data_IF_567347892164
#
_entry.id   IF_567347892164
#
_cell.length_a   1.000
_cell.length_b   1.000
_cell.length_c   1.000
_cell.angle_alpha   90.00
_cell.angle_beta   90.00
_cell.angle_gamma   90.00
#
_symmetry.space_group_name_H-M   'P 1'
#
loop_
_entity.id
_entity.type
_entity.pdbx_description
1 polymer ?
#
# COMPACT_ATOMS: atom_id res chain seq x y z
N UNK A 1 6.19 14.15 -36.95
CA UNK A 1 6.37 13.83 -34.95
C UNK A 1 5.22 14.36 -34.69
N UNK A 2 4.44 15.71 -34.46
CA UNK A 2 3.31 16.51 -33.80
C UNK A 2 2.43 15.46 -33.63
N UNK A 3 2.06 15.19 -35.48
CA UNK A 3 0.10 14.11 -35.22
C UNK A 3 0.01 12.95 -34.52
N UNK A 4 1.08 12.03 -34.70
CA UNK A 4 0.93 11.54 -33.06
C UNK A 4 1.36 11.62 -31.92
N UNK A 5 1.74 12.67 -31.49
CA UNK A 5 1.63 13.21 -30.15
C UNK A 5 -0.05 13.64 -29.45
N UNK A 6 -1.21 14.15 -30.83
CA UNK A 6 -1.94 14.32 -30.78
C UNK A 6 -2.92 13.41 -30.76
N UNK A 7 -2.91 12.33 -31.34
CA UNK A 7 -3.56 11.15 -31.59
C UNK A 7 -3.19 10.37 -30.20
N UNK A 8 -2.38 10.01 -29.62
CA UNK A 8 -2.31 9.83 -28.43
C UNK A 8 -2.99 10.55 -26.86
N UNK A 9 -3.04 11.82 -27.23
CA UNK A 9 -3.98 12.99 -26.02
C UNK A 9 -5.58 12.64 -26.67
N UNK A 10 -5.63 12.70 -27.37
CA UNK A 10 -7.31 12.20 -28.09
C UNK A 10 -7.72 10.85 -27.64
N UNK A 11 -7.00 9.69 -27.67
CA UNK A 11 -7.42 8.36 -27.43
C UNK A 11 -7.14 8.53 -25.84
N UNK A 12 -6.48 9.08 -24.69
CA UNK A 12 -6.15 8.90 -23.60
C UNK A 12 -7.05 10.08 -23.24
N UNK A 13 -8.09 11.12 -23.72
CA UNK A 13 -9.25 11.82 -23.52
C UNK A 13 -10.56 11.09 -23.44
N UNK A 14 -10.75 10.36 -24.79
CA UNK A 14 -11.52 9.23 -25.23
C UNK A 14 -11.89 8.12 -24.03
N UNK A 15 -10.52 7.57 -23.56
CA UNK A 15 -10.63 6.46 -22.39
C UNK A 15 -11.42 7.20 -21.29
N UNK A 16 -10.90 8.04 -20.91
CA UNK A 16 -10.98 9.35 -19.56
C UNK A 16 -12.98 9.27 -19.67
N UNK A 17 -13.24 10.37 -20.99
CA UNK A 17 -14.80 9.76 -20.95
C UNK A 17 -15.30 8.44 -21.20
N UNK A 18 -15.00 7.60 -21.62
CA UNK A 18 -15.49 6.27 -21.79
C UNK A 18 -15.89 6.21 -20.53
N UNK A 19 -14.61 6.03 -19.32
CA UNK A 19 -14.66 6.27 -18.08
C UNK A 19 -15.88 6.54 -16.80
N UNK A 20 -15.62 7.56 -17.23
CA UNK A 20 -16.64 8.87 -16.86
C UNK A 20 -18.27 8.30 -17.13
N UNK A 21 -18.92 7.99 -18.45
CA UNK A 21 -19.82 7.69 -18.80
C UNK A 21 -20.12 6.29 -18.01
N UNK A 22 -18.92 5.28 -17.81
CA UNK A 22 -19.27 4.04 -17.17
C UNK A 22 -20.07 4.46 -16.13
N UNK A 23 -18.70 5.16 -15.16
CA UNK A 23 -19.29 5.35 -13.75
C UNK A 23 -20.64 6.48 -13.70
N UNK A 24 -21.00 7.19 -14.91
CA UNK A 24 -21.96 7.83 -14.33
C UNK A 24 -23.31 7.28 -14.84
N UNK A 25 -23.44 6.20 -15.63
CA UNK A 25 -24.17 5.04 -15.73
C UNK A 25 -24.43 3.68 -14.81
N UNK A 26 -23.10 4.06 -13.95
CA UNK A 26 -22.96 2.90 -12.68
C UNK A 26 -24.06 3.83 -11.68
N UNK A 27 -23.59 5.05 -11.57
CA UNK A 27 -24.43 6.05 -10.44
C UNK A 27 -26.01 6.18 -10.70
N UNK A 28 -26.22 5.98 -12.14
CA UNK A 28 -27.53 6.06 -12.32
C UNK A 28 -28.27 4.62 -11.92
N UNK A 29 -27.36 3.45 -12.32
CA UNK A 29 -28.32 2.17 -12.21
C UNK A 29 -28.07 2.19 -10.87
N UNK A 30 -27.50 2.42 -10.27
CA UNK A 30 -27.39 2.29 -8.40
C UNK A 30 -28.64 2.90 -8.08
N UNK A 31 -28.78 4.49 -8.05
CA UNK A 31 -29.98 5.29 -7.89
C UNK A 31 -31.04 4.54 -8.03
N UNK A 32 -31.40 4.16 -9.59
CA UNK A 32 -32.52 3.40 -10.26
C UNK A 32 -32.79 2.04 -9.84
N UNK A 33 -31.91 1.22 -8.64
CA UNK A 33 -31.89 -0.13 -8.76
C UNK A 33 -32.83 0.57 -6.88
N UNK A 34 -31.98 1.63 -6.30
CA UNK A 34 -32.68 1.70 -4.77
C UNK A 34 -33.88 2.24 -4.89
N UNK A 35 -34.62 2.76 -6.16
CA UNK A 35 -35.71 3.60 -6.02
C UNK A 35 -36.89 2.88 -6.55
N UNK A 36 -36.84 1.51 -7.71
CA UNK A 36 -37.33 0.52 -7.90
C UNK A 36 -37.44 -1.21 -7.55
N UNK A 37 -36.77 -1.28 -6.94
CA UNK A 37 -36.23 -2.81 -6.52
C UNK A 37 -36.61 -3.53 -7.79
N UNK A 38 -35.84 -3.51 -8.74
CA UNK A 38 -35.42 -4.04 -10.00
C UNK A 38 -34.38 -4.30 -10.30
N UNK A 39 -33.84 -5.49 -9.98
CA UNK A 39 -32.64 -6.21 -10.58
C UNK A 39 -32.34 -6.95 -11.31
N UNK A 40 -31.79 -6.27 -12.73
CA UNK A 40 -31.63 -6.93 -13.95
C UNK A 40 -30.56 -7.89 -13.70
N UNK A 41 -30.10 -9.10 -13.47
CA UNK A 41 -29.23 -9.95 -12.86
C UNK A 41 -28.06 -9.84 -13.53
N UNK A 42 -27.93 -9.65 -14.96
CA UNK A 42 -26.89 -9.58 -15.93
C UNK A 42 -25.74 -8.64 -16.23
N UNK A 43 -26.73 -7.56 -15.71
CA UNK A 43 -25.88 -6.19 -15.95
C UNK A 43 -25.01 -5.59 -14.74
N UNK A 44 -25.80 -6.15 -13.15
CA UNK A 44 -25.44 -6.16 -12.35
C UNK A 44 -23.96 -6.79 -12.05
N UNK A 45 -23.64 -8.08 -12.52
CA UNK A 45 -22.29 -8.44 -12.88
C UNK A 45 -21.50 -7.96 -13.11
N UNK A 46 -21.42 -7.32 -14.39
CA UNK A 46 -20.69 -6.57 -15.38
C UNK A 46 -19.71 -4.84 -14.72
N UNK A 47 -21.00 -4.60 -13.86
CA UNK A 47 -20.96 -3.41 -12.82
C UNK A 47 -19.88 -3.78 -11.96
N UNK A 48 -20.35 -5.16 -10.88
CA UNK A 48 -19.21 -5.40 -9.79
C UNK A 48 -17.99 -6.18 -10.34
N UNK A 49 -17.68 -6.05 -11.75
CA UNK A 49 -16.12 -6.20 -12.52
C UNK A 49 -15.80 -5.48 -12.35
N UNK A 50 -15.96 -4.00 -13.21
CA UNK A 50 -15.65 -3.16 -13.15
C UNK A 50 -15.71 -2.36 -11.80
N UNK A 51 -16.67 -2.75 -11.00
CA UNK A 51 -16.43 -1.78 -9.41
C UNK A 51 -14.98 -2.46 -8.57
N UNK A 52 -15.40 -4.13 -8.93
CA UNK A 52 -13.50 -4.19 -8.77
C UNK A 52 -12.57 -4.40 -8.93
N UNK A 53 -12.51 -3.96 -10.31
CA UNK A 53 -11.14 -3.38 -10.91
C UNK A 53 -11.04 -2.42 -10.60
N UNK A 54 -11.82 -1.17 -10.90
CA UNK A 54 -11.71 -0.22 -10.06
C UNK A 54 -11.19 0.08 -8.56
N UNK A 55 -11.37 -0.68 -7.93
CA UNK A 55 -11.31 -0.66 -6.44
C UNK A 55 -9.81 -0.94 -6.13
N UNK A 56 -9.60 -2.25 -7.39
CA UNK A 56 -8.27 -3.03 -6.99
C UNK A 56 -7.12 -2.18 -7.16
N UNK A 57 -7.33 -1.02 -8.74
CA UNK A 57 -6.62 -0.49 -8.98
C UNK A 57 -6.47 0.82 -8.17
N UNK A 58 -6.94 1.03 -6.83
CA UNK A 58 -7.10 2.65 -6.04
C UNK A 58 -7.99 3.34 -7.13
N UNK A 59 -8.60 3.69 -8.10
CA UNK A 59 -9.13 4.38 -8.73
C UNK A 59 -10.65 4.95 -7.80
N UNK A 60 -11.01 3.83 -7.05
CA UNK A 60 -12.42 4.68 -6.17
C UNK A 60 -12.12 3.56 -4.84
N UNK A 61 -12.10 4.54 -3.49
CA UNK A 61 -12.65 3.92 -2.51
C UNK A 61 -13.14 3.18 -2.39
N UNK A 62 -13.16 1.96 -1.74
CA UNK A 62 -14.04 1.09 -1.15
C UNK A 62 -15.02 1.69 -0.05
N UNK A 63 -14.67 2.70 0.86
CA UNK A 63 -15.49 3.42 1.64
C UNK A 63 -16.74 4.37 0.93
N UNK A 64 -16.12 5.00 -0.06
CA UNK A 64 -17.42 5.37 -0.72
C UNK A 64 -18.25 4.36 -1.34
N UNK A 65 -18.12 3.27 -2.02
CA UNK A 65 -18.66 2.18 -2.68
C UNK A 65 -20.00 2.17 -1.32
N UNK A 66 -18.85 1.82 -0.24
CA UNK A 66 -19.80 1.65 1.15
C UNK A 66 -21.00 2.13 1.68
N UNK A 67 -21.10 3.23 0.53
CA UNK A 67 -21.97 4.54 1.11
C UNK A 67 -23.06 3.94 0.29
N UNK A 68 -23.13 3.36 -1.03
CA UNK A 68 -23.93 3.01 -2.20
C UNK A 68 -24.72 1.49 -2.38
N UNK A 69 -23.69 0.57 -1.76
CA UNK A 69 -24.01 -0.78 -1.33
C UNK A 69 -24.00 -1.50 -0.04
N UNK A 70 -24.97 -2.46 -0.14
CA UNK A 70 -24.76 -3.42 1.58
C UNK A 70 -23.70 -3.88 1.98
N UNK A 71 -23.09 -3.18 3.49
CA UNK A 71 -22.11 -4.27 3.42
C UNK A 71 -21.64 -5.30 3.26
N UNK A 72 -22.44 -5.95 3.16
CA UNK A 72 -22.05 -7.76 2.69
C UNK A 72 -21.28 -7.82 0.82
N UNK A 73 -21.75 -6.99 0.45
CA UNK A 73 -21.58 -6.39 -1.27
C UNK A 73 -20.27 -6.12 -1.32
N UNK A 74 -20.34 -4.99 -0.50
CA UNK A 74 -18.68 -4.16 -0.56
C UNK A 74 -17.65 -5.13 0.50
N UNK A 75 -18.31 -6.39 0.59
CA UNK A 75 -16.82 -6.69 1.54
C UNK A 75 -16.47 -7.87 0.65
N UNK A 76 -17.58 -8.90 -0.33
CA UNK A 76 -17.22 -9.40 -1.47
C UNK A 76 -16.41 -8.02 -2.74
N UNK A 77 -16.50 -7.41 -3.03
CA UNK A 77 -16.43 -6.49 -3.60
C UNK A 77 -14.60 -6.37 -2.96
N UNK A 78 -14.43 -5.88 -1.82
CA UNK A 78 -13.05 -5.78 -1.09
C UNK A 78 -12.39 -6.52 -1.46
N UNK A 79 -12.81 -7.86 -0.91
CA UNK A 79 -11.75 -8.81 -1.34
C UNK A 79 -11.56 -9.25 -2.37
N UNK A 80 -12.38 -9.43 -3.26
CA UNK A 80 -12.07 -9.56 -4.72
C UNK A 80 -11.12 -8.59 -5.31
N UNK A 81 -11.10 -7.31 -5.19
CA UNK A 81 -10.33 -6.06 -5.20
C UNK A 81 -8.80 -6.38 -4.89
N UNK A 82 -8.88 -7.25 -3.51
CA UNK A 82 -7.64 -6.89 -3.02
C UNK A 82 -6.89 -8.91 -3.21
N UNK A 83 -7.45 -8.96 -4.28
CA UNK A 83 -7.01 -10.68 -5.11
C UNK A 83 -6.68 -10.19 -5.87
N UNK A 84 -6.58 -9.20 -6.86
CA UNK A 84 -6.31 -8.34 -8.13
C UNK A 84 -4.76 -7.88 -7.82
N UNK A 85 -4.07 -8.32 -8.78
CA UNK A 85 -2.43 -7.88 -8.93
C UNK A 85 -2.99 -6.54 -9.23
N UNK A 86 -2.18 -4.99 -8.44
CA UNK A 86 -2.18 -3.61 -8.77
C UNK A 86 -1.27 -3.38 -10.01
N UNK A 87 -1.64 -2.59 -10.91
CA UNK A 87 -0.43 -1.86 -11.88
C UNK A 87 1.08 -1.94 -11.34
N UNK A 88 1.92 -2.49 -11.95
CA UNK A 88 3.32 -2.34 -11.96
C UNK A 88 4.04 -1.04 -12.50
N UNK A 89 4.96 -0.29 -12.61
CA UNK A 89 5.47 -0.81 -10.89
C UNK A 89 4.26 0.26 -9.77
N UNK A 90 4.18 -0.67 -8.77
CA UNK A 90 3.12 -0.27 -8.03
C UNK A 90 3.89 0.24 -7.03
N UNK A 91 3.59 1.94 -6.73
CA UNK A 91 4.25 3.03 -5.47
C UNK A 91 3.24 2.06 -4.34
N UNK A 92 3.62 2.38 -3.36
CA UNK A 92 3.33 1.50 -1.71
C UNK A 92 2.27 2.11 -1.42
N UNK A 93 2.84 3.98 -1.45
CA UNK A 93 1.95 4.50 -0.39
C UNK A 93 0.44 4.89 -1.49
N UNK A 94 0.56 4.08 -2.47
CA UNK A 94 -1.35 4.18 -3.66
C UNK A 94 -2.22 3.15 -3.07
N UNK A 95 -1.61 2.18 -1.61
CA UNK A 95 -2.39 0.84 -1.53
C UNK A 95 -2.26 0.50 0.16
N UNK A 96 -0.89 0.79 0.58
CA UNK A 96 -0.61 1.05 2.03
C UNK A 96 -0.30 2.13 2.53
N UNK A 97 -0.52 1.86 3.76
CA UNK A 97 -0.08 3.59 4.54
C UNK A 97 0.74 3.26 5.62
N UNK A 98 1.34 3.92 5.78
CA UNK A 98 2.42 3.89 7.14
C UNK A 98 2.09 4.64 8.12
N UNK A 99 1.11 3.37 8.84
CA UNK A 99 0.03 3.37 9.88
C UNK A 99 0.43 2.23 11.12
N UNK A 100 1.19 1.76 10.53
CA UNK A 100 2.26 0.78 11.90
C UNK A 100 2.95 1.23 12.75
N UNK A 101 3.24 1.12 13.97
CA UNK A 101 3.89 1.77 14.76
C UNK A 101 4.47 1.25 16.15
N UNK A 102 4.95 0.25 16.19
CA UNK A 102 5.54 -0.04 17.40
C UNK A 102 6.92 -0.62 18.13
N UNK A 103 7.46 -0.75 19.12
CA UNK A 103 8.76 -1.75 19.95
C UNK A 103 8.50 -2.27 20.93
N UNK A 104 9.45 -2.84 21.33
CA UNK A 104 9.68 -3.55 22.59
C UNK A 104 8.96 -3.22 23.89
N UNK A 105 8.96 -2.20 24.36
CA UNK A 105 8.21 -1.41 24.92
C UNK A 105 6.25 -0.76 25.04
N UNK A 106 5.42 -0.91 25.61
CA UNK A 106 4.55 -0.17 25.59
C UNK A 106 4.39 1.34 24.86
N UNK A 107 5.20 1.97 25.21
CA UNK A 107 5.18 3.29 24.71
C UNK A 107 6.24 3.62 23.37
N UNK A 108 7.05 2.23 23.65
CA UNK A 108 8.37 2.64 22.39
C UNK A 108 7.67 3.93 21.15
N UNK A 109 6.96 3.55 20.49
CA UNK A 109 6.46 4.17 19.68
C UNK A 109 5.97 5.55 19.84
N UNK A 110 6.36 5.67 20.92
CA UNK A 110 6.22 7.55 21.22
C UNK A 110 6.63 8.45 20.42
N UNK A 111 8.01 7.67 20.24
CA UNK A 111 9.22 8.21 19.77
C UNK A 111 9.52 8.01 18.50
N UNK A 112 8.54 7.99 17.75
CA UNK A 112 8.03 7.86 15.78
C UNK A 112 7.93 9.29 15.76
N UNK A 113 8.12 9.75 14.45
CA UNK A 113 7.47 10.67 14.02
C UNK A 113 7.83 10.40 12.39
N UNK A 114 6.72 11.03 11.85
CA UNK A 114 6.65 10.59 10.30
C UNK A 114 6.47 11.54 9.59
N UNK A 115 6.78 12.56 8.46
CA UNK A 115 6.52 13.72 7.97
C UNK A 115 6.93 13.39 6.72
N UNK A 116 6.05 14.04 5.65
CA UNK A 116 5.84 13.86 4.10
C UNK A 116 6.20 15.46 3.48
N UNK A 117 7.18 15.26 2.96
CA UNK A 117 7.18 16.41 1.71
C UNK A 117 7.12 15.37 -0.03
N UNK A 118 6.48 16.54 -1.00
CA UNK A 118 6.74 16.34 -2.19
C UNK A 118 8.17 15.28 -2.45
N UNK A 119 9.09 15.10 -2.21
CA UNK A 119 10.33 14.73 -2.86
C UNK A 119 10.76 13.72 -1.75
N UNK A 120 9.81 12.93 -0.54
CA UNK A 120 10.96 12.17 0.78
C UNK A 120 9.72 12.32 1.41
N UNK A 121 9.96 10.86 2.70
CA UNK A 121 9.08 10.68 3.58
C UNK A 121 10.41 10.69 4.46
N UNK A 122 10.58 11.64 5.56
CA UNK A 122 11.46 11.94 6.70
C UNK A 122 10.80 10.88 7.94
N UNK A 123 11.42 10.57 8.76
CA UNK A 123 11.18 9.26 9.58
C UNK A 123 11.73 9.40 10.45
N UNK A 124 11.27 10.28 11.73
CA UNK A 124 12.76 10.16 13.32
C UNK A 124 12.44 8.92 14.16
N UNK A 125 13.21 8.57 14.49
CA UNK A 125 13.18 7.45 15.27
C UNK A 125 13.79 7.78 16.69
N UNK A 126 13.24 7.95 17.83
CA UNK A 126 13.86 8.81 19.13
C UNK A 126 13.37 7.62 20.12
N UNK A 127 14.80 6.49 20.43
CA UNK A 127 14.44 5.39 21.61
C UNK A 127 14.49 6.23 22.74
N UNK A 128 13.53 6.81 23.27
CA UNK A 128 13.34 7.33 24.66
C UNK A 128 12.13 5.99 25.07
N UNK A 129 11.76 5.13 25.08
CA UNK A 129 10.95 3.76 25.34
C UNK A 129 11.62 2.77 24.97
N UNK A 130 12.52 1.60 25.32
CA UNK A 130 12.79 0.60 24.67
C UNK A 130 14.57 0.31 24.16
N UNK A 131 14.01 -0.49 23.20
CA UNK A 131 15.59 -0.80 22.45
C UNK A 131 15.35 -1.23 21.21
N UNK A 132 13.98 -1.25 20.48
CA UNK A 132 13.77 -1.72 19.26
C UNK A 132 12.29 -0.66 19.08
N UNK A 133 12.51 -0.11 17.55
CA UNK A 133 11.81 0.86 17.07
C UNK A 133 10.89 0.55 15.74
N UNK A 134 9.55 0.14 15.20
CA UNK A 134 9.51 -0.75 13.75
C UNK A 134 8.24 0.54 13.38
N UNK A 135 8.53 0.65 12.15
CA UNK A 135 7.51 0.90 11.47
C UNK A 135 6.89 0.67 10.53
N UNK A 136 5.49 0.55 9.75
CA UNK A 136 4.75 -0.43 9.23
C UNK A 136 4.14 0.44 8.07
N UNK A 137 4.15 0.08 6.52
CA UNK A 137 3.32 -0.06 5.67
C UNK A 137 2.07 -0.86 5.71
N UNK A 138 0.91 -0.77 5.87
CA UNK A 138 0.00 -1.83 6.29
C UNK A 138 -1.27 -1.68 5.08
N UNK A 139 -1.55 -2.46 5.13
CA UNK A 139 -2.91 -3.15 4.57
C UNK A 139 -3.81 -4.13 4.73
N UNK A 140 -4.82 -3.57 4.98
CA UNK A 140 -5.78 -1.93 4.96
C UNK A 140 -4.93 -1.49 6.05
N UNK A 141 -5.20 -0.16 6.47
CA UNK A 141 -4.51 0.94 7.46
C UNK A 141 -4.75 0.50 8.64
N UNK A 142 -3.84 0.64 9.49
CA UNK A 142 -4.22 0.14 10.65
C UNK A 142 -4.44 -1.57 10.72
N UNK A 143 -4.09 -2.41 9.55
CA UNK A 143 -4.42 -4.03 10.14
C UNK A 143 -3.40 -4.74 10.95
N UNK A 144 -3.48 -4.72 12.50
CA UNK A 144 -2.43 -5.54 13.03
C UNK A 144 -3.46 -7.42 12.82
N UNK A 145 -4.16 -7.73 11.95
CA UNK A 145 -4.14 -9.09 11.80
C UNK A 145 -5.68 -9.05 12.44
N UNK A 146 -6.38 -8.30 12.44
CA UNK A 146 -8.26 -8.13 12.13
C UNK A 146 -8.24 -8.37 10.94
N UNK A 147 -7.80 -8.09 9.87
CA UNK A 147 -8.39 -8.27 8.50
C UNK A 147 -7.34 -8.38 7.64
N UNK A 148 -7.42 -9.86 6.26
CA UNK A 148 -6.52 -10.08 5.69
C UNK A 148 -6.10 -9.79 4.65
N UNK A 149 -4.79 -9.48 4.24
CA UNK A 149 -3.83 -8.55 3.34
C UNK A 149 -4.78 -8.28 1.68
N UNK A 150 -3.67 -7.92 1.35
CA UNK A 150 -3.57 -8.22 -0.33
C UNK A 150 -2.82 -9.05 -1.04
N UNK A 151 -3.26 -10.23 -2.20
CA UNK A 151 -2.40 -10.67 -2.62
C UNK A 151 -1.74 -9.76 -3.89
N UNK A 152 -0.07 -9.80 -3.63
CA UNK A 152 1.12 -9.20 -4.42
C UNK A 152 1.64 -10.33 -5.46
N UNK A 153 0.99 -12.09 -5.38
CA UNK A 153 1.27 -12.71 -6.38
C UNK A 153 2.04 -12.41 -7.40
N UNK A 154 2.97 -12.45 -7.71
CA UNK A 154 3.83 -12.69 -9.16
C UNK A 154 4.75 -11.26 -9.17
N UNK A 155 4.72 -10.78 -7.98
CA UNK A 155 5.59 -9.27 -7.95
C UNK A 155 7.04 -10.47 -7.92
N UNK A 156 8.38 -9.97 -7.65
CA UNK A 156 9.19 -10.37 -7.55
C UNK A 156 10.69 -9.33 -7.07
N UNK A 157 10.16 -8.27 -6.62
CA UNK A 157 11.02 -7.28 -6.33
C UNK A 157 10.05 -6.14 -5.50
N UNK A 158 10.47 -5.79 -4.56
CA UNK A 158 11.10 -4.28 -4.12
C UNK A 158 11.91 -3.54 -3.74
N UNK A 159 11.67 -2.18 -4.60
CA UNK A 159 12.65 -1.39 -5.00
C UNK A 159 12.51 0.16 -3.86
N UNK A 160 13.22 0.66 -3.24
CA UNK A 160 13.25 1.60 -2.44
C UNK A 160 14.68 2.67 -2.69
N UNK A 161 14.70 3.96 -2.75
CA UNK A 161 15.69 4.71 -2.02
C UNK A 161 15.92 5.26 -0.40
N UNK A 162 17.33 5.00 0.04
CA UNK A 162 17.10 5.72 1.80
C UNK A 162 18.09 6.41 1.63
N UNK A 163 18.37 7.05 2.49
CA UNK A 163 19.52 7.92 3.43
C UNK A 163 19.51 8.46 4.22
N UNK A 164 20.11 8.22 5.20
CA UNK A 164 20.39 8.94 6.50
C UNK A 164 20.58 10.10 6.69
N UNK A 165 20.26 11.06 7.53
CA UNK A 165 20.67 12.40 8.36
C UNK A 165 22.10 12.46 8.20
N UNK A 166 23.19 11.54 8.86
CA UNK A 166 24.53 11.98 9.33
C UNK A 166 25.40 10.93 7.99
N UNK A 167 24.25 9.61 7.73
CA UNK A 167 25.24 8.73 6.79
C UNK A 167 25.82 7.75 8.00
N UNK A 168 25.63 7.77 8.95
CA UNK A 168 25.81 6.31 10.11
C UNK A 168 24.69 5.54 10.34
N UNK A 169 23.25 6.09 10.16
CA UNK A 169 22.35 5.41 10.69
C UNK A 169 22.07 4.05 10.20
N UNK A 170 21.57 3.05 11.23
CA UNK A 170 21.76 1.37 10.48
C UNK A 170 20.28 1.13 10.99
N UNK A 171 19.72 0.82 9.59
CA UNK A 171 18.44 0.27 9.48
C UNK A 171 18.43 -0.82 8.60
N UNK A 172 17.43 -1.84 9.59
CA UNK A 172 17.18 -2.99 8.92
C UNK A 172 15.61 -2.83 8.16
N UNK A 173 15.49 -3.09 6.88
CA UNK A 173 14.42 -2.78 6.23
C UNK A 173 13.85 -4.27 5.90
N UNK A 174 12.59 -4.25 5.71
CA UNK A 174 11.74 -5.97 5.55
C UNK A 174 10.28 -5.92 5.08
N UNK A 175 10.03 -6.65 4.93
CA UNK A 175 8.68 -6.97 3.55
C UNK A 175 8.09 -7.95 3.91
N UNK A 176 6.61 -8.20 4.31
CA UNK A 176 5.76 -9.40 5.52
C UNK A 176 6.21 -9.11 6.63
N UNK A 177 6.04 -10.21 7.43
CA UNK A 177 6.89 -10.54 9.13
C UNK A 177 5.69 -10.58 9.86
N UNK A 178 4.36 -9.80 9.69
CA UNK A 178 3.36 -10.14 10.82
C UNK A 178 3.02 -11.50 10.58
N UNK A 179 3.52 -11.88 12.09
CA UNK A 179 3.02 -13.73 11.96
C UNK A 179 1.99 -13.87 13.50
N UNK A 180 1.61 -14.66 13.86
CA UNK A 180 1.14 -15.13 14.83
C UNK A 180 -0.57 -14.20 15.59
N UNK A 181 -0.98 -14.40 14.07
CA UNK A 181 -1.95 -13.38 13.98
C UNK A 181 -3.41 -14.39 13.59
N UNK A 182 -4.72 -14.00 13.79
CA UNK A 182 -5.34 -14.60 12.84
C UNK A 182 -5.09 -14.16 11.13
N UNK A 183 -4.92 -12.73 10.38
CA UNK A 183 -4.60 -12.77 9.66
C UNK A 183 -3.45 -12.12 9.60
N UNK A 184 -2.29 -13.02 8.81
CA UNK A 184 -0.87 -13.16 8.79
C UNK A 184 -0.52 -12.82 7.50
N UNK A 185 0.96 -12.37 7.18
CA UNK A 185 1.73 -12.24 6.09
C UNK A 185 2.03 -13.60 5.83
N UNK A 186 1.87 -13.72 4.32
CA UNK A 186 2.49 -14.94 4.05
C UNK A 186 3.46 -15.16 3.55
N UNK A 187 4.95 -14.47 3.87
CA UNK A 187 6.34 -14.35 3.59
C UNK A 187 6.78 -13.83 4.48
N UNK A 188 8.44 -13.64 5.01
CA UNK A 188 8.81 -12.54 5.23
C UNK A 188 10.30 -12.25 4.90
N UNK A 189 10.44 -11.19 4.30
CA UNK A 189 12.19 -10.88 3.73
C UNK A 189 12.83 -9.75 4.90
N UNK A 190 14.00 -10.04 4.85
CA UNK A 190 14.58 -9.12 5.51
C UNK A 190 15.98 -8.60 5.02
N UNK A 191 16.63 -7.50 4.58
CA UNK A 191 17.66 -7.16 4.15
C UNK A 191 18.74 -7.35 4.63
N UNK A 192 18.55 -7.58 6.09
CA UNK A 192 19.35 -7.71 7.45
C UNK A 192 19.45 -5.83 7.87
N UNK A 193 20.75 -5.57 8.38
CA UNK A 193 21.00 -4.62 8.77
C UNK A 193 21.88 -3.45 7.64
N UNK A 194 21.17 -2.55 7.32
CA UNK A 194 22.38 -1.77 6.11
C UNK A 194 22.46 -0.31 7.19
N UNK A 195 23.55 -0.11 7.10
CA UNK A 195 24.46 1.57 6.96
C UNK A 195 23.89 2.24 6.23
N UNK A 196 23.19 3.83 6.27
CA UNK A 196 22.70 4.52 5.51
C UNK A 196 23.77 5.66 5.24
N UNK A 197 24.31 5.75 3.73
CA UNK A 197 24.77 7.35 4.05
C UNK A 197 23.88 8.71 3.88
N UNK A 198 24.28 9.51 3.56
CA UNK A 198 24.31 11.26 3.66
C UNK A 198 23.58 11.34 1.75
N UNK A 199 23.83 10.48 1.29
CA UNK A 199 23.79 10.19 -0.29
C UNK A 199 22.40 9.37 -0.44
N UNK A 200 21.42 9.97 -1.27
CA UNK A 200 20.34 8.89 -1.79
C UNK A 200 20.96 7.35 -2.32
N UNK A 201 20.63 6.12 -1.76
CA UNK A 201 21.06 4.79 -2.42
C UNK A 201 19.57 4.09 -2.55
N UNK A 202 19.87 3.13 -3.53
CA UNK A 202 18.82 2.12 -3.76
C UNK A 202 19.11 1.04 -3.35
N UNK A 203 18.34 0.84 -2.97
CA UNK A 203 18.00 -0.73 -2.08
C UNK A 203 16.89 -1.89 -3.22
N UNK A 204 17.26 -2.98 -3.27
CA UNK A 204 16.34 -4.06 -3.88
C UNK A 204 16.47 -5.00 -3.48
N UNK A 205 15.06 -5.33 -3.00
CA UNK A 205 14.59 -6.46 -2.18
C UNK A 205 14.57 -7.74 -3.03
N UNK A 206 14.94 -8.85 -3.12
CA UNK A 206 14.68 -9.79 -4.14
C UNK A 206 13.33 -10.74 -3.10
N UNK A 207 12.56 -10.69 -3.86
CA UNK A 207 10.70 -11.28 -3.41
C UNK A 207 10.46 -12.82 -4.73
N UNK A 208 11.83 -13.22 -5.46
CA UNK A 208 11.37 -13.80 -5.85
C UNK A 208 10.93 -15.24 -5.10
N UNK A 209 9.79 -16.34 -5.90
CA UNK A 209 9.41 -17.21 -5.28
C UNK A 209 8.78 -16.73 -3.76
N UNK A 210 8.81 -15.96 -3.57
CA UNK A 210 7.74 -15.21 -1.96
C UNK A 210 6.75 -15.70 -2.25
N UNK A 211 5.87 -16.45 -1.21
CA UNK A 211 4.50 -16.39 -0.72
C UNK A 211 4.23 -14.72 -0.98
N UNK A 212 4.06 -13.82 -1.81
CA UNK A 212 3.11 -12.79 -2.05
C UNK A 212 1.22 -12.94 -1.69
N UNK A 213 0.88 -13.92 -1.05
CA UNK A 213 -0.76 -13.80 -1.54
C UNK A 213 -1.31 -13.48 -0.89
N UNK A 214 -0.84 -13.17 0.55
CA UNK A 214 -2.05 -12.21 1.80
C UNK A 214 -0.02 -11.17 2.35
N UNK A 215 -0.44 -10.11 1.77
CA UNK A 215 -0.04 -9.06 2.17
C UNK A 215 -0.12 -8.20 2.94
N UNK A 216 -0.10 -7.91 4.30
CA UNK A 216 -0.71 -6.86 5.24
C UNK A 216 0.79 -6.30 5.56
N UNK A 217 1.91 -6.42 5.77
CA UNK A 217 2.83 -5.64 5.76
C UNK A 217 3.51 -5.55 4.97
N UNK A 218 3.71 -4.66 3.84
CA UNK A 218 4.59 -4.30 2.23
C UNK A 218 5.94 -3.68 2.91
N UNK A 219 6.23 -3.55 3.67
CA UNK A 219 7.06 -2.52 3.94
C UNK A 219 7.31 -2.24 5.45
N UNK A 220 8.82 -2.48 6.12
CA UNK A 220 8.73 -2.05 7.44
C UNK A 220 10.30 -1.77 7.28
N UNK A 221 10.49 -1.05 8.67
CA UNK A 221 12.05 -0.71 9.18
C UNK A 221 11.86 -0.75 10.03
N UNK A 222 13.28 -1.34 10.68
CA UNK A 222 13.22 -1.35 12.33
C UNK A 222 15.12 -1.09 12.54
N UNK A 223 14.87 -0.14 13.49
CA UNK A 223 16.12 0.76 14.34
C UNK A 223 16.37 0.17 15.68
N UNK A 224 17.49 -0.01 16.39
CA UNK A 224 17.67 -0.44 17.48
C UNK A 224 18.75 0.60 18.05
N UNK A 225 18.62 1.12 19.39
CA UNK A 225 18.77 1.62 20.32
C UNK A 225 20.65 1.18 20.72
N UNK A 226 20.63 0.24 20.69
CA UNK A 226 22.34 -0.18 20.69
C UNK A 226 23.19 0.23 19.58
N UNK A 227 22.53 0.39 18.58
CA UNK A 227 23.30 0.87 17.01
C UNK A 227 23.29 1.85 16.99
N UNK A 228 22.16 2.93 16.47
CA UNK A 228 21.90 4.29 16.52
C UNK A 228 21.60 4.79 17.61
N UNK A 229 21.89 4.85 19.03
CA UNK A 229 21.70 5.60 20.16
C UNK A 229 20.49 6.37 20.56
N UNK A 230 20.17 7.33 20.44
CA UNK A 230 18.84 8.01 20.90
C UNK A 230 18.55 8.85 19.81
N UNK A 231 18.41 9.55 19.01
CA UNK A 231 18.09 9.71 17.85
C UNK A 231 18.30 9.03 16.71
N UNK A 232 17.78 8.52 15.38
CA UNK A 232 18.25 8.27 14.45
C UNK A 232 17.16 8.50 13.34
N UNK A 233 17.39 9.58 12.75
CA UNK A 233 16.48 10.29 11.40
C UNK A 233 16.63 10.19 10.06
N UNK A 234 16.17 9.41 9.20
CA UNK A 234 15.83 8.55 7.57
C UNK A 234 15.06 9.55 6.86
N UNK A 235 15.45 9.25 5.41
CA UNK A 235 15.02 9.41 4.63
C UNK A 235 14.45 8.46 3.57
N UNK A 236 13.14 8.24 2.88
CA UNK A 236 12.92 7.41 2.16
C UNK A 236 12.18 7.70 0.57
N UNK A 237 11.85 7.08 -0.32
CA UNK A 237 11.52 7.70 -1.52
C UNK A 237 11.48 6.51 -2.46
N UNK A 238 10.58 6.57 -3.79
CA UNK A 238 10.21 5.64 -4.56
C UNK A 238 10.42 4.33 -4.18
N UNK A 239 9.19 4.39 -3.09
CA UNK A 239 9.12 2.90 -2.42
C UNK A 239 7.84 2.30 -3.61
N UNK A 240 8.54 0.89 -4.05
CA UNK A 240 7.33 0.32 -5.31
C UNK A 240 7.88 -0.98 -5.28
N UNK A 241 6.89 -1.88 -5.78
CA UNK A 241 7.28 -3.12 -6.26
C UNK A 241 7.27 -3.04 -7.84
N UNK A 242 7.91 -4.12 -8.13
CA UNK A 242 8.35 -4.37 -9.61
C UNK A 242 8.34 -5.97 -10.15
#
# INVERSE_FOLDING_TARGET
MKIKKHIGLIAAIVAILAGIATIITLVINIIDMKDNNRILSDDLGRYHDLVITLVSQNKINIGDVSTYLPEKETEIIARQAASQMPPLPMDIDAYFSCSGFTGDMANSHMGIDVSRTSESIKIVLEHAFGNRLQVYWLYPENNWGDKPGRSLSGINRLVFEAKGRWGNEVIEFKSGGLRDLNYKDSYEVSMGRKALSMTWQEFKMDLLNQDLSNVISAFSLVSLKEINGGECTIFLRNIRFE
#
